data_IF_124997839136
#
_entry.id   IF_124997839136
#
_cell.length_a   1.000
_cell.length_b   1.000
_cell.length_c   1.000
_cell.angle_alpha   90.00
_cell.angle_beta   90.00
_cell.angle_gamma   90.00
#
_symmetry.space_group_name_H-M   'P 1'
#
loop_
_entity.id
_entity.type
_entity.pdbx_description
1 polymer ?
#
# COMPACT_ATOMS: atom_id res chain seq x y z
N UNK A 1 0.08 40.35 -62.47
CA UNK A 1 1.62 39.07 -61.95
C UNK A 1 1.11 39.19 -60.71
N UNK A 2 0.70 38.23 -59.90
CA UNK A 2 0.58 37.66 -58.81
C UNK A 2 1.60 36.68 -58.35
N UNK A 3 2.46 37.42 -57.56
CA UNK A 3 3.39 36.65 -56.91
C UNK A 3 3.03 35.59 -56.02
N UNK A 4 3.90 34.34 -56.45
CA UNK A 4 3.85 32.80 -55.87
C UNK A 4 4.34 33.12 -54.43
N UNK A 5 3.49 32.78 -53.53
CA UNK A 5 4.22 32.75 -52.22
C UNK A 5 4.34 31.05 -51.70
N UNK A 6 5.56 30.55 -51.53
CA UNK A 6 6.15 29.65 -51.13
C UNK A 6 5.13 28.62 -50.13
N UNK A 7 4.45 27.43 -50.00
CA UNK A 7 4.11 26.85 -49.00
C UNK A 7 5.29 26.40 -48.19
N UNK A 8 5.25 26.56 -46.88
CA UNK A 8 6.15 26.30 -46.18
C UNK A 8 6.17 24.74 -45.92
N UNK A 9 6.58 23.54 -45.78
CA UNK A 9 6.94 22.16 -45.78
C UNK A 9 6.23 21.72 -44.34
N UNK A 10 5.64 20.75 -43.36
CA UNK A 10 5.27 20.79 -42.37
C UNK A 10 6.57 19.70 -41.56
N UNK A 11 7.60 19.96 -41.55
CA UNK A 11 8.71 19.13 -40.53
C UNK A 11 8.16 18.72 -39.32
N UNK A 12 7.64 17.97 -39.34
CA UNK A 12 7.00 17.62 -37.89
C UNK A 12 7.38 16.65 -37.09
N UNK A 13 8.51 17.38 -35.98
CA UNK A 13 8.96 16.64 -35.11
C UNK A 13 7.83 15.77 -34.39
N UNK A 14 7.78 14.62 -34.87
CA UNK A 14 7.57 13.63 -34.29
C UNK A 14 8.09 12.95 -32.92
N UNK A 15 8.02 14.00 -31.71
CA UNK A 15 8.53 13.61 -30.72
C UNK A 15 7.44 11.92 -30.48
N UNK A 16 8.36 11.21 -30.37
CA UNK A 16 7.82 9.63 -30.11
C UNK A 16 7.53 9.70 -28.67
N UNK A 17 5.60 9.71 -28.24
CA UNK A 17 5.53 9.26 -27.65
C UNK A 17 5.85 7.90 -27.12
N UNK A 18 6.41 7.98 -25.65
CA UNK A 18 6.94 7.27 -25.00
C UNK A 18 6.23 6.50 -24.09
N UNK A 19 5.37 5.45 -24.94
CA UNK A 19 4.28 4.78 -24.18
C UNK A 19 4.95 3.82 -23.28
N UNK A 20 4.77 4.48 -21.82
CA UNK A 20 5.41 3.63 -20.83
C UNK A 20 5.44 2.30 -20.91
N UNK A 21 6.40 1.26 -20.84
CA UNK A 21 6.14 -0.03 -20.97
C UNK A 21 5.64 -0.43 -19.70
N UNK A 22 4.74 -1.27 -20.39
CA UNK A 22 3.93 -2.24 -18.74
C UNK A 22 4.55 -1.96 -18.21
N UNK A 23 4.80 -1.18 -16.82
CA UNK A 23 5.40 -2.09 -16.06
C UNK A 23 4.60 -3.44 -14.97
N UNK A 24 5.75 -4.52 -15.07
CA UNK A 24 5.38 -6.14 -14.45
C UNK A 24 5.06 -5.10 -13.21
N UNK A 25 3.76 -5.83 -12.59
CA UNK A 25 3.21 -5.32 -11.12
C UNK A 25 4.30 -6.16 -10.60
N UNK A 26 5.12 -5.96 -9.16
CA UNK A 26 5.85 -6.47 -7.97
C UNK A 26 4.57 -8.01 -7.88
N UNK A 27 5.56 -8.70 -7.88
CA UNK A 27 4.87 -9.99 -7.03
C UNK A 27 6.06 -10.35 -5.63
N UNK A 28 5.79 -10.28 -4.78
CA UNK A 28 6.76 -10.99 -3.37
C UNK A 28 6.65 -12.18 -2.90
N UNK A 29 7.43 -12.95 -2.80
CA UNK A 29 7.84 -14.54 -2.03
C UNK A 29 8.43 -14.13 -1.20
N UNK A 30 7.83 -14.34 -0.22
CA UNK A 30 8.61 -14.51 1.37
C UNK A 30 8.90 -15.75 2.26
N UNK A 31 9.00 -16.24 3.25
CA UNK A 31 9.43 -17.75 3.48
C UNK A 31 8.10 -18.30 3.34
N UNK A 32 6.56 -17.71 3.82
CA UNK A 32 5.67 -18.15 3.88
C UNK A 32 4.45 -17.75 3.31
N UNK A 33 4.85 -16.47 2.13
CA UNK A 33 3.84 -15.34 2.00
C UNK A 33 4.12 -15.54 1.00
N UNK A 34 2.84 -15.60 -0.59
CA UNK A 34 3.15 -14.88 -1.16
C UNK A 34 1.69 -13.18 -1.31
N UNK A 35 2.51 -11.97 -2.09
CA UNK A 35 1.60 -10.93 -1.92
C UNK A 35 1.76 -10.89 -3.14
N UNK A 36 0.90 -10.46 -3.96
CA UNK A 36 0.07 -10.03 -5.46
C UNK A 36 -0.39 -8.28 -5.47
N UNK A 37 -0.11 -7.69 -5.91
CA UNK A 37 -0.96 -6.27 -6.25
C UNK A 37 -2.65 -6.56 -6.07
N UNK A 38 -3.25 -6.12 -5.49
CA UNK A 38 -5.10 -6.32 -5.54
C UNK A 38 -5.50 -6.34 -6.67
N UNK A 39 -6.38 -7.02 -7.10
CA UNK A 39 -7.22 -7.39 -7.97
C UNK A 39 -8.88 -7.23 -8.00
N UNK A 40 -9.53 -7.15 -9.05
CA UNK A 40 -11.20 -6.67 -9.17
C UNK A 40 -11.31 -8.60 -8.56
N UNK A 41 -11.00 -9.77 -8.64
CA UNK A 41 -11.18 -10.93 -7.84
C UNK A 41 -11.14 -10.88 -6.44
N UNK A 42 -10.51 -10.43 -6.17
CA UNK A 42 -10.03 -9.85 -4.71
C UNK A 42 -11.20 -9.40 -3.67
N UNK A 43 -12.10 -8.62 -4.50
CA UNK A 43 -13.25 -8.07 -4.22
C UNK A 43 -14.23 -8.54 -3.03
N UNK A 44 -14.59 -9.79 -2.78
CA UNK A 44 -14.96 -10.46 -1.71
C UNK A 44 -14.75 -10.47 -0.73
N UNK A 45 -13.71 -11.62 -0.66
CA UNK A 45 -12.40 -11.46 0.06
C UNK A 45 -12.03 -10.07 1.08
N UNK A 46 -11.51 -8.90 0.40
CA UNK A 46 -11.48 -7.47 0.33
C UNK A 46 -12.95 -7.26 1.70
N UNK A 47 -13.91 -7.60 0.88
CA UNK A 47 -15.05 -7.01 1.76
C UNK A 47 -15.21 -7.82 3.00
N UNK A 48 -14.87 -9.22 2.93
CA UNK A 48 -15.07 -9.76 3.94
C UNK A 48 -14.38 -9.30 5.38
N UNK A 49 -13.12 -9.24 4.40
CA UNK A 49 -12.08 -8.93 5.78
C UNK A 49 -12.77 -6.80 6.35
N UNK A 50 -12.83 -6.17 5.21
CA UNK A 50 -13.07 -4.72 5.84
C UNK A 50 -14.57 -4.76 6.67
N UNK A 51 -15.64 -5.95 6.53
CA UNK A 51 -16.81 -5.80 6.97
C UNK A 51 -16.88 -6.61 8.43
N UNK A 52 -15.37 -7.22 8.76
CA UNK A 52 -15.30 -8.02 10.21
C UNK A 52 -15.08 -7.15 11.54
N UNK A 53 -16.28 -6.69 12.19
CA UNK A 53 -15.72 -5.83 13.30
C UNK A 53 -14.70 -6.24 14.37
N UNK A 54 -14.19 -7.35 14.38
CA UNK A 54 -12.92 -7.84 14.96
C UNK A 54 -11.94 -7.30 14.27
N UNK A 55 -11.54 -7.14 12.94
CA UNK A 55 -10.42 -6.42 12.73
C UNK A 55 -10.31 -4.96 12.36
N UNK A 56 -11.29 -4.40 13.07
CA UNK A 56 -11.20 -3.10 13.43
C UNK A 56 -11.54 -2.76 14.78
N UNK A 57 -11.29 -3.45 15.85
CA UNK A 57 -11.75 -3.58 16.91
C UNK A 57 -10.77 -2.54 17.68
N UNK A 58 -9.97 -2.07 17.60
CA UNK A 58 -8.88 -1.36 17.99
C UNK A 58 -8.58 -0.20 17.07
N UNK A 59 -8.93 -0.28 16.46
CA UNK A 59 -9.51 1.01 15.48
C UNK A 59 -10.30 2.26 15.45
N UNK A 60 -9.58 3.53 14.76
CA UNK A 60 -10.55 4.83 14.91
C UNK A 60 -11.83 5.02 13.39
N UNK A 61 -11.32 3.89 12.74
CA UNK A 61 -12.37 3.96 11.28
C UNK A 61 -12.80 2.58 11.89
N UNK A 62 -14.46 2.87 11.43
CA UNK A 62 -15.51 1.55 11.58
C UNK A 62 -15.54 1.03 10.53
N UNK A 63 -15.78 -0.93 10.32
CA UNK A 63 -15.93 -1.43 9.63
C UNK A 63 -16.83 -1.10 8.13
N UNK A 64 -16.37 -1.66 7.16
CA UNK A 64 -17.54 -1.33 5.52
C UNK A 64 -18.76 -1.87 5.96
N UNK A 65 -19.69 -1.53 5.47
CA UNK A 65 -21.40 -2.10 5.59
C UNK A 65 -21.76 -2.65 4.45
N UNK A 66 -21.22 -1.85 3.06
CA UNK A 66 -21.60 -2.50 1.71
C UNK A 66 -20.24 -3.17 0.68
N UNK A 67 -20.86 -3.92 0.35
CA UNK A 67 -19.77 -4.10 -0.97
C UNK A 67 -19.65 -3.42 -1.68
N UNK A 68 -20.62 -2.34 -2.33
CA UNK A 68 -20.05 -1.31 -2.76
C UNK A 68 -18.94 0.09 -2.31
N UNK A 69 -19.41 -0.09 -1.09
CA UNK A 69 -17.72 0.59 -0.82
C UNK A 69 -16.64 -0.03 -1.15
N UNK A 70 -16.38 -1.40 -0.74
CA UNK A 70 -15.02 -1.87 -1.24
C UNK A 70 -15.18 -1.72 -2.59
N UNK A 71 -15.70 -2.00 -3.42
CA UNK A 71 -15.59 -1.75 -4.76
C UNK A 71 -15.13 -0.40 -5.10
N UNK A 72 -15.68 0.83 -4.33
CA UNK A 72 -15.03 1.86 -4.95
C UNK A 72 -13.59 1.52 -4.18
N UNK A 73 -13.14 1.81 -3.05
CA UNK A 73 -11.54 1.82 -2.27
C UNK A 73 -10.88 0.61 -3.46
N UNK A 74 -10.98 -0.46 -3.88
CA UNK A 74 -10.93 -1.48 -4.56
C UNK A 74 -10.05 -0.67 -5.59
N UNK A 75 -10.53 0.27 -6.67
CA UNK A 75 -10.97 1.05 -7.77
C UNK A 75 -9.77 1.75 -7.33
N UNK A 76 -9.75 2.78 -6.21
CA UNK A 76 -8.89 3.63 -5.80
C UNK A 76 -7.30 2.96 -5.79
N UNK A 77 -7.37 1.88 -4.70
CA UNK A 77 -6.29 0.68 -4.98
C UNK A 77 -5.58 0.47 -6.12
N UNK A 78 -6.39 -0.02 -6.88
CA UNK A 78 -5.45 -0.58 -8.57
C UNK A 78 -5.01 0.87 -9.14
N UNK A 79 -5.61 2.15 -8.77
CA UNK A 79 -4.95 3.24 -9.82
C UNK A 79 -4.17 3.69 -8.94
N UNK A 80 -3.89 3.34 -7.80
CA UNK A 80 -2.07 3.90 -7.21
C UNK A 80 -1.12 2.88 -8.20
N UNK A 81 -1.38 2.11 -8.59
CA UNK A 81 -0.78 1.12 -9.11
C UNK A 81 -0.20 1.81 -10.21
N UNK A 82 -1.05 2.13 -10.96
CA UNK A 82 -0.67 2.91 -12.55
C UNK A 82 -0.25 3.90 -12.31
N UNK A 83 -0.76 4.75 -11.51
CA UNK A 83 -0.37 6.54 -11.41
C UNK A 83 0.67 6.50 -10.29
N UNK A 84 1.02 6.19 -9.24
CA UNK A 84 2.38 5.79 -8.87
C UNK A 84 3.67 4.85 -8.44
N UNK A 85 3.08 4.10 -9.24
CA UNK A 85 3.62 2.61 -9.13
C UNK A 85 4.12 2.19 -7.65
N UNK A 86 2.87 2.39 -6.90
CA UNK A 86 3.05 2.20 -5.46
C UNK A 86 1.44 1.32 -5.31
N UNK A 87 1.03 0.65 -4.10
CA UNK A 87 -0.43 0.03 -4.15
C UNK A 87 0.02 -0.80 -3.24
N UNK A 88 -1.17 -1.82 -2.38
CA UNK A 88 -1.77 -2.47 -1.73
C UNK A 88 -1.39 -4.04 -2.38
N UNK A 89 -0.97 -4.71 -1.39
CA UNK A 89 -0.89 -6.65 -1.88
C UNK A 89 -1.81 -7.15 -1.66
N UNK A 90 -2.65 -8.30 -2.33
CA UNK A 90 -3.51 -9.37 -1.32
C UNK A 90 -2.51 -10.20 -0.54
N UNK A 91 -2.18 -10.48 0.55
CA UNK A 91 -1.23 -11.55 1.19
C UNK A 91 -1.97 -12.91 1.28
N UNK A 92 -1.47 -14.16 0.79
CA UNK A 92 -1.75 -15.43 0.78
C UNK A 92 -0.71 -16.34 1.26
N UNK A 93 -0.96 -17.30 1.78
CA UNK A 93 0.08 -18.53 1.95
C UNK A 93 0.66 -19.09 0.95
N UNK A 94 1.76 -19.32 0.83
CA UNK A 94 2.56 -20.31 0.09
C UNK A 94 1.62 -21.93 -0.06
N UNK A 95 1.10 -22.16 -1.12
CA UNK A 95 0.74 -23.18 -1.55
C UNK A 95 1.87 -24.25 -1.03
N UNK A 96 2.10 -24.06 -1.82
CA UNK A 96 3.99 -25.25 -1.88
C UNK A 96 4.27 -25.59 -0.49
N UNK A 97 4.13 -24.90 0.56
CA UNK A 97 4.13 -24.85 2.06
C UNK A 97 2.93 -25.29 2.75
N UNK A 98 1.45 -25.74 2.18
CA UNK A 98 0.70 -25.55 3.07
C UNK A 98 1.03 -27.10 4.58
N UNK A 99 1.23 -27.91 4.00
CA UNK A 99 1.57 -28.83 5.11
C UNK A 99 2.49 -28.92 6.01
N UNK A 100 3.19 -27.91 5.56
CA UNK A 100 4.55 -27.16 6.78
C UNK A 100 4.32 -25.66 7.48
N UNK A 101 2.86 -24.97 6.88
CA UNK A 101 2.57 -24.02 7.44
C UNK A 101 0.72 -23.63 7.48
N UNK A 102 1.01 -23.60 8.78
CA UNK A 102 -0.36 -24.02 9.19
C UNK A 102 -1.26 -22.64 9.00
N UNK A 103 -0.84 -22.16 8.17
CA UNK A 103 -2.07 -20.52 7.69
C UNK A 103 -3.42 -21.30 7.01
N UNK A 104 -4.19 -20.19 7.10
CA UNK A 104 -5.53 -20.55 6.26
C UNK A 104 -5.11 -20.36 4.70
N UNK A 105 -6.20 -20.82 4.02
CA UNK A 105 -6.41 -20.85 2.20
C UNK A 105 -6.80 -19.57 2.44
N UNK A 106 -6.47 -18.94 0.94
CA UNK A 106 -7.19 -17.57 0.52
C UNK A 106 -6.73 -16.45 0.76
N UNK A 107 -7.37 -15.39 1.01
CA UNK A 107 -6.73 -13.84 1.67
C UNK A 107 -6.48 -14.12 2.89
N UNK A 108 -5.44 -14.36 3.20
CA UNK A 108 -5.13 -13.60 4.91
C UNK A 108 -4.94 -11.86 5.36
N UNK A 109 -4.96 -11.26 4.19
CA UNK A 109 -4.73 -9.87 4.51
C UNK A 109 -4.56 -9.38 3.76
N UNK A 110 -4.70 -7.56 3.97
CA UNK A 110 -3.86 -6.86 2.23
C UNK A 110 -2.80 -6.18 3.63
N UNK A 111 -1.52 -5.53 2.49
CA UNK A 111 -0.81 -4.97 3.17
C UNK A 111 -0.20 -4.03 1.85
N UNK A 112 0.94 -2.98 2.10
CA UNK A 112 1.25 -1.82 1.06
C UNK A 112 1.74 -0.38 1.73
N UNK A 113 2.38 -0.11 0.61
CA UNK A 113 2.40 1.61 1.15
C UNK A 113 2.00 2.15 -0.09
N UNK A 114 1.08 3.48 -0.41
CA UNK A 114 0.94 4.72 -1.13
C UNK A 114 1.49 5.77 -0.78
N UNK A 115 1.22 6.85 -2.36
CA UNK A 115 1.74 8.07 -1.73
C UNK A 115 1.09 8.60 -1.42
N UNK A 116 1.13 9.52 -0.03
CA UNK A 116 0.11 10.38 0.95
C UNK A 116 0.75 11.69 0.56
N UNK A 117 0.14 12.65 -0.40
CA UNK A 117 0.55 13.72 -0.30
C UNK A 117 0.17 14.80 1.20
N UNK A 118 0.86 15.33 1.38
CA UNK A 118 0.94 16.24 2.62
C UNK A 118 1.00 17.75 2.36
N UNK A 119 0.93 18.63 3.39
CA UNK A 119 1.69 20.19 3.46
C UNK A 119 2.98 20.24 3.23
N UNK A 120 3.91 18.92 3.73
CA UNK A 120 5.58 18.75 4.16
C UNK A 120 5.86 18.09 2.73
N UNK A 121 4.91 17.75 2.10
CA UNK A 121 5.83 16.50 1.01
C UNK A 121 4.83 15.37 0.58
N UNK A 122 5.57 14.80 -0.09
CA UNK A 122 4.74 13.18 -0.25
C UNK A 122 5.28 11.79 0.59
N UNK A 123 4.92 11.93 1.79
CA UNK A 123 5.60 10.70 2.24
C UNK A 123 4.73 9.60 1.71
N UNK A 124 5.16 7.70 1.74
CA UNK A 124 4.93 6.68 1.83
C UNK A 124 3.88 6.50 3.25
N UNK A 125 2.84 6.33 2.55
CA UNK A 125 1.76 5.91 3.91
C UNK A 125 1.75 4.20 3.81
N UNK A 126 2.12 3.95 5.15
CA UNK A 126 2.08 1.82 4.94
C UNK A 126 0.53 2.01 5.82
N UNK A 127 0.26 0.31 5.22
CA UNK A 127 -0.89 0.24 5.66
C UNK A 127 -0.91 -1.26 5.95
N UNK A 128 -1.97 -2.08 6.82
CA UNK A 128 -1.64 -3.26 7.09
C UNK A 128 -3.03 -3.80 7.34
N UNK A 129 -3.82 -4.88 7.54
CA UNK A 129 -4.72 -5.24 7.86
C UNK A 129 -5.15 -6.64 7.54
N UNK A 130 -5.49 -7.37 8.64
CA UNK A 130 -4.82 -9.26 8.49
C UNK A 130 -6.32 -9.80 9.09
N UNK A 131 -6.64 -10.78 8.46
CA UNK A 131 -7.88 -11.52 8.95
C UNK A 131 -7.62 -11.91 10.82
N UNK A 132 -8.54 -11.57 11.55
CA UNK A 132 -8.34 -11.90 13.26
C UNK A 132 -7.78 -13.29 13.47
N UNK A 133 -8.05 -14.70 12.54
CA UNK A 133 -7.47 -15.70 12.78
C UNK A 133 -5.85 -15.69 12.45
N UNK A 134 -5.61 -14.79 11.56
CA UNK A 134 -3.77 -14.87 11.48
C UNK A 134 -2.91 -13.71 12.29
N UNK A 135 -3.54 -13.01 13.03
CA UNK A 135 -3.32 -11.99 14.25
C UNK A 135 -2.11 -12.75 15.01
N UNK A 136 -0.89 -11.90 15.15
CA UNK A 136 -0.17 -13.07 16.25
C UNK A 136 0.48 -14.05 15.19
N UNK A 137 0.64 -13.97 14.48
CA UNK A 137 1.29 -15.41 13.48
C UNK A 137 2.33 -14.58 12.66
N UNK A 138 2.69 -13.36 13.22
CA UNK A 138 3.95 -13.00 12.38
C UNK A 138 3.78 -12.60 10.66
N UNK A 139 2.84 -13.02 10.20
CA UNK A 139 2.57 -12.50 9.21
C UNK A 139 2.28 -11.00 8.73
N UNK A 140 1.74 -10.30 9.43
CA UNK A 140 1.63 -8.84 8.73
C UNK A 140 3.44 -8.12 8.60
N UNK A 141 4.23 -8.41 9.91
CA UNK A 141 6.01 -8.27 10.25
C UNK A 141 6.24 -9.08 9.18
N UNK A 142 6.16 -10.04 8.58
CA UNK A 142 6.85 -10.47 7.52
C UNK A 142 6.50 -9.88 6.36
N UNK A 143 5.35 -9.71 5.84
CA UNK A 143 4.61 -9.13 4.62
C UNK A 143 5.42 -7.83 4.57
N UNK A 144 4.93 -7.15 5.63
CA UNK A 144 5.65 -5.23 5.20
C UNK A 144 6.90 -5.51 5.45
N UNK A 145 7.92 -6.28 5.95
CA UNK A 145 9.79 -6.29 6.31
C UNK A 145 9.78 -6.54 4.76
N UNK A 146 9.09 -7.36 4.03
CA UNK A 146 9.36 -7.45 2.45
C UNK A 146 9.40 -6.54 1.83
N UNK A 147 7.95 -6.25 1.55
CA UNK A 147 7.06 -4.80 0.91
C UNK A 147 8.05 -3.42 1.21
N UNK A 148 9.11 -3.16 2.86
CA UNK A 148 9.30 -1.91 2.49
C UNK A 148 10.85 -2.33 2.11
N UNK A 149 11.24 -3.82 1.97
CA UNK A 149 12.45 -4.02 1.71
C UNK A 149 12.85 -3.70 0.11
N UNK A 150 11.91 -4.05 -0.70
CA UNK A 150 11.56 -4.43 -2.16
C UNK A 150 11.23 -3.07 -2.62
N UNK A 151 12.72 -2.66 -3.80
CA UNK A 151 13.03 -1.54 -4.52
C UNK A 151 11.56 -0.81 -5.16
N UNK A 152 11.04 -1.95 -5.54
CA UNK A 152 10.11 -1.96 -6.84
C UNK A 152 8.53 -1.39 -6.08
N UNK A 153 8.81 -1.65 -4.70
CA UNK A 153 7.60 -0.44 -3.68
C UNK A 153 8.01 0.84 -3.25
N UNK A 154 9.54 1.12 -4.00
CA UNK A 154 9.76 2.64 -3.48
C UNK A 154 10.10 3.49 -2.20
N UNK A 155 10.58 2.36 -1.64
CA UNK A 155 10.16 2.52 0.40
C UNK A 155 11.83 2.67 0.48
N UNK A 156 12.39 2.22 -0.01
CA UNK A 156 14.27 2.53 -0.13
C UNK A 156 14.43 3.89 -0.16
N UNK A 157 15.35 4.71 0.21
CA UNK A 157 15.41 6.13 0.58
C UNK A 157 14.34 7.28 0.55
N UNK A 158 13.34 6.77 1.09
CA UNK A 158 12.19 7.77 1.56
C UNK A 158 11.52 7.60 2.79
N UNK A 159 10.96 8.44 3.30
CA UNK A 159 9.90 8.75 4.12
C UNK A 159 9.18 7.79 4.37
N UNK A 160 8.46 6.75 5.31
CA UNK A 160 7.32 5.87 5.10
C UNK A 160 6.52 6.96 6.33
N UNK A 161 5.44 6.98 6.78
CA UNK A 161 4.52 7.02 7.98
C UNK A 161 3.37 6.13 7.91
N UNK A 162 2.73 6.01 9.09
CA UNK A 162 2.11 5.36 9.60
C UNK A 162 0.87 5.66 10.09
N UNK A 163 -0.30 5.97 10.12
CA UNK A 163 -1.48 6.46 11.02
C UNK A 163 -2.12 5.12 11.58
N UNK A 164 -2.21 5.18 13.11
CA UNK A 164 -2.96 4.01 13.58
C UNK A 164 -3.89 4.64 15.22
N UNK A 165 -4.73 4.18 15.75
CA UNK A 165 -5.24 4.94 16.80
C UNK A 165 -4.08 4.24 18.33
N UNK A 166 -4.53 5.34 18.73
CA UNK A 166 -3.13 5.08 20.28
C UNK A 166 -3.23 4.12 20.94
N UNK A 167 -4.65 3.18 21.04
CA UNK A 167 -5.09 2.24 21.60
C UNK A 167 -4.59 1.23 20.87
N UNK A 168 -4.59 1.04 19.37
CA UNK A 168 -4.49 0.06 18.84
C UNK A 168 -2.84 -0.55 19.27
N UNK A 169 -2.21 -1.06 20.27
CA UNK A 169 -0.71 -1.97 20.53
C UNK A 169 -0.31 -2.72 19.71
N UNK A 170 -1.29 -3.56 19.16
CA UNK A 170 -0.78 -4.69 18.20
C UNK A 170 0.13 -3.75 16.95
N UNK A 171 -0.72 -2.94 16.45
CA UNK A 171 -0.42 -2.03 15.33
C UNK A 171 0.90 -1.27 15.15
N UNK A 172 0.62 -1.02 16.80
CA UNK A 172 2.09 0.37 17.21
C UNK A 172 3.66 -0.86 17.71
N UNK A 173 2.90 -1.92 18.24
CA UNK A 173 4.39 -2.64 18.13
C UNK A 173 4.47 -3.39 16.90
N UNK A 174 3.93 -3.75 15.80
CA UNK A 174 4.51 -3.95 14.99
C UNK A 174 5.32 -2.88 14.00
N UNK A 175 4.87 -1.85 14.37
CA UNK A 175 5.45 -0.68 13.41
C UNK A 175 6.71 -0.20 14.09
N UNK A 176 6.86 -0.51 15.49
CA UNK A 176 7.87 -0.50 16.00
C UNK A 176 9.05 -1.33 15.11
N UNK A 177 8.74 -2.52 15.46
CA UNK A 177 9.56 -4.16 14.91
C UNK A 177 10.19 -3.52 13.17
N UNK A 178 8.77 -2.59 12.77
CA UNK A 178 9.64 -2.23 11.03
C UNK A 178 10.25 -0.95 11.37
N UNK A 179 10.82 -0.43 12.45
CA UNK A 179 11.38 0.89 12.49
C UNK A 179 10.70 1.88 12.49
N UNK A 180 9.40 2.04 12.49
CA UNK A 180 8.89 3.17 12.98
C UNK A 180 8.63 3.67 14.37
N UNK A 181 8.99 4.81 14.58
CA UNK A 181 9.05 5.92 15.84
C UNK A 181 7.45 6.73 16.06
N UNK A 182 7.76 7.27 17.41
CA UNK A 182 6.05 8.08 16.70
C UNK A 182 6.82 9.41 16.88
N UNK A 183 5.93 10.59 15.72
CA UNK A 183 6.33 11.33 15.16
C UNK A 183 6.65 12.69 16.13
N UNK A 184 7.57 13.87 15.95
CA UNK A 184 7.44 14.56 16.40
C UNK A 184 6.07 15.22 17.17
N UNK A 185 5.81 15.76 17.99
CA UNK A 185 4.88 16.60 18.48
C UNK A 185 4.22 17.66 17.33
N UNK A 186 4.79 17.99 16.75
CA UNK A 186 4.71 19.53 15.95
C UNK A 186 4.00 19.30 14.39
N UNK A 187 4.07 17.85 13.91
CA UNK A 187 3.89 17.09 12.91
C UNK A 187 2.33 17.00 13.09
N UNK A 188 1.21 17.43 11.92
CA UNK A 188 0.17 16.92 11.70
C UNK A 188 -0.75 15.70 11.82
N UNK A 189 -1.53 14.52 12.40
CA UNK A 189 -1.48 13.70 11.63
C UNK A 189 -2.67 13.36 11.12
N UNK A 190 -2.03 12.93 9.97
CA UNK A 190 -2.72 12.76 8.16
C UNK A 190 -3.97 12.34 8.50
N UNK A 191 -5.69 13.14 7.84
CA UNK A 191 -6.87 12.91 8.41
C UNK A 191 -7.29 12.83 9.50
N UNK A 192 -6.16 13.62 10.37
CA UNK A 192 -6.72 14.26 11.74
C UNK A 192 -7.89 13.48 12.43
N UNK A 193 -7.89 12.60 12.63
CA UNK A 193 -8.98 11.63 13.52
C UNK A 193 -8.68 11.35 15.04
N UNK A 194 -9.44 11.95 16.02
CA UNK A 194 -9.28 12.16 17.10
C UNK A 194 -8.69 10.86 18.00
N UNK A 195 -7.77 10.91 18.20
CA UNK A 195 -7.13 9.49 19.38
C UNK A 195 -6.02 8.92 18.04
N UNK A 196 -5.68 9.04 16.95
CA UNK A 196 -4.78 8.57 16.33
C UNK A 196 -3.38 9.53 16.33
N UNK A 197 -2.64 8.27 16.40
CA UNK A 197 -0.90 9.07 15.90
C UNK A 197 -0.16 9.09 14.98
N UNK A 198 0.84 9.38 14.66
CA UNK A 198 1.44 9.32 13.56
C UNK A 198 2.90 8.63 13.98
N UNK A 199 3.25 7.58 13.61
CA UNK A 199 4.42 6.78 13.40
C UNK A 199 5.19 7.17 11.95
N UNK A 200 6.42 7.37 12.13
CA UNK A 200 7.57 7.44 10.95
C UNK A 200 8.55 6.62 11.39
N UNK A 201 8.93 6.31 9.64
CA UNK A 201 10.03 5.75 9.68
C UNK A 201 11.06 6.44 8.48
N UNK A 202 12.21 7.01 8.87
CA UNK A 202 12.72 8.10 8.28
C UNK A 202 13.50 6.82 7.14
N UNK A 203 13.70 8.05 6.19
CA UNK A 203 14.84 7.82 5.18
C UNK A 203 15.90 7.18 5.89
N UNK A 204 17.20 6.34 5.10
CA UNK A 204 18.44 6.15 5.81
C UNK A 204 18.95 7.23 5.57
N UNK A 205 19.53 7.94 6.46
CA UNK A 205 20.49 8.49 6.44
C UNK A 205 21.65 8.45 5.58
N UNK A 206 22.00 8.98 3.69
CA UNK A 206 22.69 8.99 3.09
C UNK A 206 24.12 9.21 4.10
N UNK A 207 25.14 7.91 4.27
CA UNK A 207 26.14 7.91 4.50
C UNK A 207 27.06 8.82 3.07
#
# INVERSE_FOLDING_TARGET
MPHSAAVPSPDGNRRAVVVPSRRTLPRIRTARLVLTPVRADDLDALFALHSDPRAFAQDSTPPLRQRAQMRHVLVQWSRAWVQDGQGYFAVRAREDLARETPLPTGLLGVVGLTVLPTEEGAPLSAYWRLRPEVTGRGVAYEAMRAVLADPRCGAPGREVIAVTAARNLSSRTLAARLGFRPAPSRRSVPGGRAGDVLLVRPAPSGS
#
